data_IF_744208096449
#
_entry.id   IF_744208096449
#
_cell.length_a   1.000
_cell.length_b   1.000
_cell.length_c   1.000
_cell.angle_alpha   90.00
_cell.angle_beta   90.00
_cell.angle_gamma   90.00
#
_symmetry.space_group_name_H-M   'P 1'
#
loop_
_entity.id
_entity.type
_entity.pdbx_description
1 polymer ?
#
# COMPACT_ATOMS: atom_id res chain seq x y z
N UNK A 1 15.62 12.81 -6.74
CA UNK A 1 16.68 11.92 -7.28
C UNK A 1 17.84 12.55 -7.53
N UNK A 2 18.14 14.24 -7.23
CA UNK A 2 19.11 14.97 -6.44
C UNK A 2 19.75 15.27 -8.34
N UNK A 3 18.62 14.84 -9.17
CA UNK A 3 19.05 15.51 -10.69
C UNK A 3 18.10 16.01 -11.10
N UNK A 4 18.39 17.28 -12.31
CA UNK A 4 17.10 18.29 -13.27
C UNK A 4 16.81 17.34 -13.90
N UNK A 5 15.63 17.70 -14.47
CA UNK A 5 14.72 16.73 -15.88
C UNK A 5 15.69 17.45 -16.55
N UNK A 6 16.54 18.06 -16.65
CA UNK A 6 17.72 18.15 -17.75
C UNK A 6 18.21 17.10 -17.97
N UNK A 7 19.14 17.22 -16.97
CA UNK A 7 20.49 15.85 -16.69
C UNK A 7 19.45 14.47 -17.12
N UNK A 8 18.08 14.34 -17.16
CA UNK A 8 17.59 13.25 -17.59
C UNK A 8 17.40 13.31 -18.88
N UNK A 9 16.87 14.32 -19.93
CA UNK A 9 16.35 14.50 -21.02
C UNK A 9 17.91 14.24 -21.75
N UNK A 10 18.55 15.32 -21.29
CA UNK A 10 20.16 14.96 -22.21
C UNK A 10 20.82 13.95 -21.86
N UNK A 11 20.44 13.04 -21.49
CA UNK A 11 21.28 12.03 -20.98
C UNK A 11 21.24 10.90 -22.14
N UNK A 12 22.56 10.51 -22.72
CA UNK A 12 22.90 10.17 -24.51
C UNK A 12 21.77 8.83 -24.18
N UNK A 13 21.73 8.28 -23.36
CA UNK A 13 21.22 6.59 -23.29
C UNK A 13 19.73 6.38 -23.06
N UNK A 14 19.03 8.03 -22.94
CA UNK A 14 17.77 7.88 -22.94
C UNK A 14 17.40 8.16 -23.99
N UNK A 15 18.22 8.60 -25.51
CA UNK A 15 17.87 8.75 -26.86
C UNK A 15 16.80 9.64 -26.73
N UNK A 16 16.36 10.87 -26.37
CA UNK A 16 15.63 11.39 -26.55
C UNK A 16 16.50 12.99 -27.22
N UNK A 17 15.69 13.13 -28.14
CA UNK A 17 15.44 14.56 -28.89
C UNK A 17 15.21 15.84 -27.94
N UNK A 18 16.23 16.84 -27.56
CA UNK A 18 16.05 17.92 -26.64
C UNK A 18 15.08 19.01 -27.54
N UNK A 19 14.77 18.89 -29.12
CA UNK A 19 14.03 19.94 -29.81
C UNK A 19 12.96 18.91 -29.79
N UNK A 20 12.32 18.16 -29.11
CA UNK A 20 11.18 17.42 -29.85
C UNK A 20 10.50 17.13 -28.17
N UNK A 21 11.19 17.10 -27.12
CA UNK A 21 10.88 16.75 -25.90
C UNK A 21 10.33 18.37 -25.42
N UNK A 22 10.78 19.89 -25.86
CA UNK A 22 10.06 20.71 -25.96
C UNK A 22 10.61 21.48 -24.37
N UNK A 23 9.61 22.25 -23.40
CA UNK A 23 9.96 22.63 -22.22
C UNK A 23 10.22 21.20 -21.24
N UNK A 24 11.09 21.78 -20.53
CA UNK A 24 12.07 20.78 -19.45
C UNK A 24 11.15 20.21 -18.02
N UNK A 25 10.44 21.78 -18.15
CA UNK A 25 9.53 21.67 -16.80
C UNK A 25 7.97 20.95 -17.20
N UNK A 26 7.72 20.69 -18.82
CA UNK A 26 6.66 19.91 -18.84
C UNK A 26 6.75 19.31 -20.21
N UNK A 27 7.95 18.32 -20.43
CA UNK A 27 8.57 17.51 -21.20
C UNK A 27 7.33 16.39 -22.09
N UNK A 28 7.47 16.77 -23.08
CA UNK A 28 6.49 16.16 -24.22
C UNK A 28 7.00 14.58 -24.33
N UNK A 29 6.76 13.59 -23.20
CA UNK A 29 7.55 12.40 -23.63
C UNK A 29 6.00 11.79 -23.10
N UNK A 30 6.14 10.03 -24.08
CA UNK A 30 4.76 9.49 -24.20
C UNK A 30 4.85 8.93 -22.80
N UNK A 31 3.62 8.70 -22.20
CA UNK A 31 3.42 7.35 -20.88
C UNK A 31 4.03 6.30 -21.24
N UNK A 32 4.65 6.00 -19.96
CA UNK A 32 5.28 4.76 -19.84
C UNK A 32 6.47 4.81 -20.69
N UNK A 33 7.29 5.58 -20.95
CA UNK A 33 8.93 6.09 -21.43
C UNK A 33 9.55 5.68 -20.52
N UNK A 34 10.24 4.52 -20.42
CA UNK A 34 11.52 4.60 -19.73
C UNK A 34 12.73 5.12 -19.67
N UNK A 35 13.32 5.93 -18.72
CA UNK A 35 14.22 6.98 -18.46
C UNK A 35 15.10 6.34 -17.57
N UNK A 36 16.52 6.43 -18.20
CA UNK A 36 17.51 6.26 -16.81
C UNK A 36 17.87 7.69 -16.08
N UNK A 37 18.26 8.10 -15.06
CA UNK A 37 18.62 8.87 -14.30
C UNK A 37 19.66 8.92 -14.00
N UNK A 38 20.81 9.74 -14.58
CA UNK A 38 22.02 9.47 -14.48
C UNK A 38 22.42 10.60 -12.81
N UNK A 39 22.98 9.35 -12.33
CA UNK A 39 23.79 9.25 -11.36
C UNK A 39 22.35 9.45 -9.95
N UNK A 40 21.10 9.13 -10.38
CA UNK A 40 19.99 9.58 -9.30
C UNK A 40 20.23 8.83 -8.35
N UNK A 41 20.33 9.40 -6.93
CA UNK A 41 20.33 8.88 -5.90
C UNK A 41 18.89 8.53 -5.54
N UNK A 42 18.18 6.83 -5.58
CA UNK A 42 17.23 6.95 -4.81
C UNK A 42 17.34 7.40 -3.53
N UNK A 43 16.55 8.80 -3.56
CA UNK A 43 15.95 8.57 -1.85
C UNK A 43 15.15 7.77 -1.55
N UNK A 44 15.54 6.91 -0.36
CA UNK A 44 14.56 6.09 0.03
C UNK A 44 13.40 6.61 0.27
N UNK A 45 12.50 7.03 -0.40
CA UNK A 45 11.04 7.10 -0.54
C UNK A 45 10.55 6.16 0.63
N UNK A 46 9.82 6.29 1.47
CA UNK A 46 9.45 5.68 2.32
C UNK A 46 8.05 4.70 1.34
N UNK A 47 8.44 4.04 1.29
CA UNK A 47 7.53 3.06 0.81
C UNK A 47 6.00 2.93 1.50
N UNK A 48 5.98 3.51 2.42
CA UNK A 48 4.62 3.65 2.81
C UNK A 48 3.76 3.94 2.57
N UNK A 49 2.43 3.58 2.11
CA UNK A 49 1.26 4.12 1.90
C UNK A 49 1.08 5.45 2.42
N UNK A 50 0.70 6.86 1.72
CA UNK A 50 0.13 7.85 2.76
C UNK A 50 -0.79 7.95 3.81
N UNK A 51 -0.84 8.33 4.70
CA UNK A 51 -1.71 7.93 6.17
C UNK A 51 -2.36 9.33 5.84
N UNK A 52 -4.02 9.21 6.63
CA UNK A 52 -5.16 9.90 6.24
C UNK A 52 -6.09 9.83 5.25
N UNK A 53 -5.63 8.12 4.65
CA UNK A 53 -6.94 7.97 3.61
C UNK A 53 -7.89 7.28 4.11
N UNK A 54 -8.79 8.33 4.22
CA UNK A 54 -10.47 7.77 4.77
C UNK A 54 -10.96 7.51 3.53
N UNK A 55 -12.73 7.16 3.92
CA UNK A 55 -14.03 7.30 2.86
C UNK A 55 -14.05 8.72 2.51
N UNK A 56 -13.72 9.77 3.41
CA UNK A 56 -13.99 11.02 2.97
C UNK A 56 -12.95 11.21 2.26
N UNK A 57 -11.70 11.18 2.37
CA UNK A 57 -10.73 11.56 1.75
C UNK A 57 -10.11 10.86 0.47
N UNK A 58 -11.09 10.67 -0.42
CA UNK A 58 -10.50 9.95 -1.51
C UNK A 58 -9.83 10.48 -2.66
N UNK A 59 -9.06 11.55 -2.08
CA UNK A 59 -7.96 11.92 -3.19
C UNK A 59 -6.66 11.29 -3.11
N UNK A 60 -6.64 11.43 -1.76
CA UNK A 60 -5.11 10.72 -1.47
C UNK A 60 -4.70 9.24 -1.79
N UNK A 61 -6.16 8.81 -1.89
CA UNK A 61 -5.92 7.35 -2.57
C UNK A 61 -5.55 6.85 -4.02
N UNK A 62 -5.24 8.03 -5.06
CA UNK A 62 -4.97 8.02 -6.38
C UNK A 62 -3.04 8.01 -6.69
N UNK A 63 -2.83 8.56 -5.52
CA UNK A 63 -1.12 8.27 -5.43
C UNK A 63 -0.74 7.28 -5.13
N UNK A 64 -2.15 6.19 -4.75
CA UNK A 64 -1.53 4.70 -4.44
C UNK A 64 -1.47 3.63 -5.69
N UNK A 65 -2.21 3.94 -6.49
CA UNK A 65 -2.54 3.43 -7.81
C UNK A 65 -3.91 3.23 -8.26
N UNK A 66 -4.10 1.95 -8.82
CA UNK A 66 -5.17 1.45 -9.57
C UNK A 66 -6.39 1.23 -8.66
N UNK A 67 -5.73 0.86 -7.33
CA UNK A 67 -6.63 0.39 -6.12
C UNK A 67 -7.10 1.38 -5.80
N UNK A 68 -7.31 2.73 -6.24
CA UNK A 68 -7.71 3.89 -5.36
C UNK A 68 -9.46 3.77 -5.98
N UNK A 69 -10.10 3.66 -4.41
CA UNK A 69 -11.63 4.12 -4.23
C UNK A 69 -11.97 5.44 -4.81
N UNK A 70 -13.03 5.69 -4.88
CA UNK A 70 -13.29 6.65 -5.29
C UNK A 70 -14.68 7.06 -3.87
N UNK A 71 -14.85 8.32 -4.45
CA UNK A 71 -15.70 8.72 -2.76
C UNK A 71 -17.30 7.71 -2.00
N UNK A 72 -16.74 7.55 -0.68
CA UNK A 72 -17.69 6.28 0.09
C UNK A 72 -18.32 7.81 1.13
N UNK A 73 -19.75 7.20 1.03
CA UNK A 73 -20.85 7.84 1.70
C UNK A 73 -21.45 6.81 2.72
N UNK A 74 -21.01 6.59 4.50
CA UNK A 74 -21.30 6.04 5.49
C UNK A 74 -20.33 4.40 5.16
N UNK A 75 -21.24 3.33 5.35
CA UNK A 75 -20.85 1.87 5.67
C UNK A 75 -20.14 1.55 6.92
N UNK A 76 -19.82 0.47 7.37
CA UNK A 76 -19.75 0.10 8.48
C UNK A 76 -18.75 0.27 9.38
N UNK A 77 -18.76 0.87 10.83
CA UNK A 77 -17.61 1.36 11.48
C UNK A 77 -17.16 -0.31 12.28
N UNK A 78 -15.79 -0.13 12.72
CA UNK A 78 -15.22 -0.82 13.97
C UNK A 78 -15.53 -0.63 15.15
N UNK A 79 -15.28 -1.48 15.94
CA UNK A 79 -15.37 -1.88 17.30
C UNK A 79 -14.27 -1.12 18.08
N UNK A 80 -12.80 -0.68 17.04
CA UNK A 80 -11.58 -0.50 18.12
C UNK A 80 -11.13 -1.64 18.49
N UNK A 81 -11.32 -2.67 18.45
CA UNK A 81 -10.62 -4.21 19.22
C UNK A 81 -10.25 -4.70 18.07
N UNK A 82 -9.37 -5.50 17.24
CA UNK A 82 -8.68 -5.70 17.07
C UNK A 82 -8.10 -7.51 16.67
N UNK A 83 -8.83 -8.18 15.83
CA UNK A 83 -8.17 -9.60 15.39
C UNK A 83 -7.08 -10.02 14.49
N UNK A 84 -6.71 -10.67 14.76
CA UNK A 84 -5.47 -11.41 14.04
C UNK A 84 -5.99 -11.78 12.63
N UNK A 85 -5.70 -10.96 11.39
CA UNK A 85 -5.77 -11.12 9.70
C UNK A 85 -5.52 -12.08 9.10
N UNK A 86 -5.02 -13.55 10.03
CA UNK A 86 -4.78 -14.52 9.55
C UNK A 86 -4.85 -15.98 10.76
N UNK A 87 -4.98 -17.12 10.34
CA UNK A 87 -5.20 -17.78 10.90
C UNK A 87 -3.81 -18.82 11.73
N UNK A 88 -2.88 -17.73 11.40
CA UNK A 88 -0.79 -18.02 11.64
C UNK A 88 -0.80 -16.37 12.45
N UNK A 89 -0.07 -16.67 13.34
CA UNK A 89 0.17 -15.84 14.55
C UNK A 89 1.54 -15.29 14.72
N UNK A 90 2.50 -15.95 13.92
CA UNK A 90 3.69 -15.89 13.78
C UNK A 90 4.71 -15.13 12.66
N UNK A 91 6.12 -14.70 12.84
CA UNK A 91 6.48 -13.43 11.82
C UNK A 91 7.22 -14.26 10.89
N UNK A 92 7.32 -13.70 9.34
CA UNK A 92 8.06 -14.05 8.59
C UNK A 92 9.71 -13.56 8.42
N UNK A 93 9.99 -13.26 9.78
CA UNK A 93 11.04 -12.79 9.49
C UNK A 93 11.35 -11.05 9.79
N UNK A 94 10.55 -10.32 9.43
CA UNK A 94 10.53 -9.05 9.20
C UNK A 94 8.98 -8.31 10.82
N UNK A 95 9.46 -7.57 11.44
CA UNK A 95 8.93 -6.95 12.63
C UNK A 95 8.61 -5.68 12.43
N UNK A 96 7.43 -5.08 13.23
CA UNK A 96 7.52 -3.37 13.35
C UNK A 96 8.72 -2.72 13.65
N UNK A 97 9.28 -1.98 12.38
CA UNK A 97 11.11 -1.09 12.75
C UNK A 97 10.23 0.42 11.62
N UNK A 98 10.42 0.96 12.69
CA UNK A 98 10.48 2.38 12.16
C UNK A 98 11.51 2.96 11.38
N UNK A 99 12.86 2.45 12.07
CA UNK A 99 14.38 2.61 11.36
C UNK A 99 14.62 1.78 10.40
N UNK A 100 13.92 0.86 9.78
CA UNK A 100 13.71 0.73 8.42
C UNK A 100 12.75 1.21 7.58
N UNK A 101 12.18 1.62 7.82
CA UNK A 101 10.93 2.06 7.34
C UNK A 101 9.55 1.32 7.01
N UNK A 102 9.54 -0.32 8.17
CA UNK A 102 9.00 -1.21 8.10
C UNK A 102 7.26 -0.99 9.31
N UNK A 103 6.47 -0.19 8.51
CA UNK A 103 5.30 0.20 9.31
C UNK A 103 4.27 -1.34 9.51
N UNK A 104 4.40 -1.94 9.49
CA UNK A 104 3.81 -3.08 9.69
C UNK A 104 4.54 -4.55 10.35
N UNK A 105 3.66 -5.41 10.34
CA UNK A 105 4.70 -6.66 10.43
C UNK A 105 4.04 -8.31 9.46
N UNK A 106 5.05 -8.80 9.14
CA UNK A 106 4.87 -9.59 8.00
C UNK A 106 4.90 -11.06 8.67
N UNK A 107 3.49 -10.87 8.59
CA UNK A 107 3.17 -12.59 9.25
C UNK A 107 3.51 -13.94 7.98
N UNK A 108 3.94 -14.99 8.89
CA UNK A 108 4.56 -16.23 8.06
C UNK A 108 2.74 -16.38 6.66
N UNK A 109 2.96 -17.45 5.82
CA UNK A 109 1.43 -18.26 5.36
C UNK A 109 2.14 -18.47 4.06
N UNK A 110 1.26 -19.18 3.83
CA UNK A 110 1.52 -20.21 2.21
C UNK A 110 0.23 -19.41 1.37
N UNK A 111 0.70 -19.06 0.02
CA UNK A 111 0.39 -18.69 -1.16
C UNK A 111 -1.42 -19.41 -1.42
N UNK A 112 -2.16 -18.42 -1.16
CA UNK A 112 -3.94 -18.99 -1.46
C UNK A 112 -4.28 -19.23 0.08
N UNK A 113 -3.74 -18.76 1.43
CA UNK A 113 -4.22 -19.05 2.82
C UNK A 113 -5.04 -17.47 3.00
N UNK A 114 -5.96 -17.76 3.44
CA UNK A 114 -7.16 -16.65 4.43
C UNK A 114 -6.31 -15.60 4.88
N UNK A 115 -6.69 -14.38 4.32
CA UNK A 115 -6.96 -13.23 4.82
C UNK A 115 -8.25 -12.28 5.14
N UNK A 116 -7.98 -11.89 6.44
CA UNK A 116 -9.49 -11.59 7.20
C UNK A 116 -9.35 -10.02 7.63
N UNK A 117 -10.76 -9.84 7.74
CA UNK A 117 -10.46 -8.05 8.11
C UNK A 117 -10.25 -8.29 9.46
N UNK A 118 -9.39 -7.07 9.91
CA UNK A 118 -8.73 -7.08 11.47
C UNK A 118 -10.05 -6.84 12.39
N UNK A 119 -10.95 -5.62 11.64
CA UNK A 119 -12.34 -5.38 12.38
C UNK A 119 -12.68 -4.54 11.69
N UNK A 120 -14.25 -4.66 11.84
CA UNK A 120 -15.02 -4.08 10.71
C UNK A 120 -15.20 -2.85 10.39
N UNK A 121 -15.56 -2.17 9.27
CA UNK A 121 -15.18 -1.26 8.30
C UNK A 121 -15.47 -1.32 6.84
N UNK A 122 -14.94 0.09 5.83
CA UNK A 122 -15.37 -0.12 4.44
C UNK A 122 -13.91 0.01 3.91
N UNK A 123 -14.02 -0.38 2.76
CA UNK A 123 -12.52 -0.39 2.01
C UNK A 123 -13.03 0.08 1.37
N UNK A 124 -11.10 1.14 1.37
CA UNK A 124 -11.07 2.23 0.75
C UNK A 124 -9.86 2.22 -0.31
N UNK A 125 -9.48 0.90 -0.40
CA UNK A 125 -8.23 0.59 -1.60
C UNK A 125 -8.27 -0.73 -1.39
N UNK A 126 -8.60 -1.27 -3.53
CA UNK A 126 -8.65 -2.47 -3.71
C UNK A 126 -8.40 -2.94 -4.98
N UNK A 127 -6.82 -3.49 -5.07
CA UNK A 127 -6.62 -3.03 -6.10
C UNK A 127 -5.14 -3.51 -6.21
N UNK A 128 -4.06 -3.13 -7.23
CA UNK A 128 -2.46 -2.92 -7.07
C UNK A 128 -2.02 -1.72 -6.94
N UNK A 129 -0.79 -1.97 -5.96
CA UNK A 129 -0.17 -0.55 -5.48
C UNK A 129 1.08 -0.51 -6.31
N UNK A 130 1.78 0.85 -6.70
CA UNK A 130 2.83 0.87 -7.43
C UNK A 130 3.67 0.76 -6.43
N UNK A 131 3.56 0.87 -5.19
CA UNK A 131 4.86 1.37 -4.28
C UNK A 131 5.93 -0.05 -3.43
N UNK A 132 5.00 -0.79 -4.22
CA UNK A 132 5.79 -2.09 -3.43
C UNK A 132 4.67 -3.29 -2.88
N UNK A 133 3.83 -2.28 -2.31
CA UNK A 133 2.76 -3.53 -2.00
C UNK A 133 1.97 -4.34 -3.00
N UNK A 134 2.18 -4.66 -3.88
CA UNK A 134 1.69 -5.19 -4.98
C UNK A 134 -0.05 -5.20 -4.70
N UNK A 135 -0.36 -6.28 -4.79
CA UNK A 135 -2.09 -6.46 -4.17
C UNK A 135 -2.61 -5.89 -2.95
N UNK A 136 -3.43 -4.81 -2.97
CA UNK A 136 -3.69 -4.61 -1.66
C UNK A 136 -4.89 -3.95 -1.39
N UNK A 137 -4.97 -3.98 0.19
CA UNK A 137 -6.29 -3.56 0.31
C UNK A 137 -6.30 -2.98 1.55
N UNK A 138 -6.84 -1.83 1.75
CA UNK A 138 -6.91 -0.89 2.82
C UNK A 138 -8.45 -0.94 3.01
N UNK A 139 -8.62 -0.92 4.64
CA UNK A 139 -9.91 -0.87 5.47
C UNK A 139 -10.21 0.47 6.16
N UNK A 140 -11.17 1.23 5.98
CA UNK A 140 -11.15 2.07 6.91
C UNK A 140 -12.34 1.78 7.92
N UNK A 141 -11.79 2.07 9.43
CA UNK A 141 -12.75 1.12 10.20
C UNK A 141 -13.70 2.56 10.86
N UNK A 142 -13.36 3.58 10.88
CA UNK A 142 -14.18 5.09 10.69
C UNK A 142 -14.31 5.35 12.14
N UNK A 143 -13.21 4.78 12.54
CA UNK A 143 -12.67 5.17 14.56
C UNK A 143 -11.46 5.66 14.41
N UNK A 144 -11.03 5.86 13.31
CA UNK A 144 -10.08 6.81 13.61
C UNK A 144 -8.77 5.36 13.08
N UNK A 145 -8.92 4.96 12.94
CA UNK A 145 -8.27 3.35 12.61
C UNK A 145 -8.34 2.54 10.73
N UNK A 146 -7.02 2.14 10.23
CA UNK A 146 -7.45 1.77 9.23
C UNK A 146 -6.58 0.54 9.35
N UNK A 147 -6.85 -0.60 8.83
CA UNK A 147 -5.99 -1.63 8.16
C UNK A 147 -5.34 -1.91 6.70
N UNK A 148 -4.01 -2.06 6.65
CA UNK A 148 -3.51 -2.50 5.39
C UNK A 148 -3.23 -3.57 5.27
N UNK A 149 -3.15 -4.25 4.10
CA UNK A 149 -3.31 -6.18 3.89
C UNK A 149 -2.70 -6.05 2.74
N UNK A 150 -1.26 -6.31 2.46
CA UNK A 150 -0.71 -6.52 1.16
C UNK A 150 -0.01 -7.70 0.37
N UNK A 151 0.73 -8.02 -0.59
CA UNK A 151 1.37 -9.02 -1.50
C UNK A 151 0.04 -10.07 -1.43
N UNK A 152 -0.86 -9.58 -1.75
CA UNK A 152 -2.09 -10.43 -2.00
C UNK A 152 -2.03 -11.56 -3.24
N UNK A 153 -2.51 -12.47 -3.13
CA UNK A 153 -2.60 -13.51 -4.94
C UNK A 153 -4.13 -12.97 -4.99
N UNK A 154 -5.10 -13.01 -4.35
CA UNK A 154 -6.54 -12.48 -4.53
C UNK A 154 -7.01 -11.42 -3.17
N UNK A 155 -7.80 -10.34 -4.30
CA UNK A 155 -8.48 -9.79 -3.56
C UNK A 155 -10.10 -10.19 -3.55
N UNK A 156 -10.45 -10.29 -2.64
CA UNK A 156 -11.73 -11.08 -2.32
C UNK A 156 -13.24 -10.17 -2.11
N UNK A 157 -12.63 -8.98 -1.90
CA UNK A 157 -13.42 -7.38 -1.64
C UNK A 157 -13.40 -6.52 -2.42
N UNK A 158 -14.25 -5.58 -2.90
CA UNK A 158 -14.30 -4.37 -3.71
C UNK A 158 -14.66 -2.75 -3.26
N UNK A 159 -14.09 -1.50 -4.08
CA UNK A 159 -14.31 -0.61 -3.16
C UNK A 159 -15.93 0.03 -2.53
N UNK A 160 -15.75 0.65 -1.45
CA UNK A 160 -17.06 0.30 -0.73
C UNK A 160 -17.75 -0.30 -0.04
N UNK A 161 -17.07 -1.65 -0.14
CA UNK A 161 -17.89 -2.50 0.19
C UNK A 161 -17.97 -2.44 2.02
N UNK A 162 -18.71 -2.88 2.87
CA UNK A 162 -18.32 -2.52 3.78
C UNK A 162 -18.20 -4.47 4.37
N UNK A 163 -17.58 -4.80 5.25
CA UNK A 163 -16.39 -5.88 5.66
C UNK A 163 -16.76 -5.90 7.66
N UNK A 164 -16.91 -6.98 7.94
CA UNK A 164 -17.47 -7.23 9.70
C UNK A 164 -15.66 -7.90 10.05
N UNK A 165 -15.65 -7.73 11.20
CA UNK A 165 -14.30 -8.12 11.46
C UNK A 165 -14.54 -9.71 11.36
N UNK A 166 -13.47 -10.13 10.89
CA UNK A 166 -13.52 -11.55 10.90
C UNK A 166 -13.74 -12.06 9.17
N UNK A 167 -13.78 -11.13 8.52
CA UNK A 167 -14.56 -11.61 7.16
C UNK A 167 -13.78 -11.79 6.68
N UNK A 168 -13.73 -12.50 5.33
CA UNK A 168 -12.52 -13.01 5.06
C UNK A 168 -12.49 -11.83 3.39
N UNK A 169 -11.40 -11.30 3.19
CA UNK A 169 -11.25 -10.38 2.18
C UNK A 169 -10.18 -10.41 1.02
N UNK A 170 -9.45 -11.38 1.39
CA UNK A 170 -8.29 -11.87 0.29
C UNK A 170 -7.29 -12.82 0.73
N UNK A 171 -6.31 -13.27 0.04
CA UNK A 171 -5.49 -14.49 0.24
C UNK A 171 -4.05 -13.60 -0.15
N UNK A 172 -3.67 -14.47 1.04
CA UNK A 172 -1.80 -14.77 1.07
C UNK A 172 -1.07 -15.17 -0.32
N UNK A 173 -0.62 -14.09 -0.65
CA UNK A 173 0.65 -14.21 -2.10
C UNK A 173 1.87 -13.12 -1.95
N UNK A 174 2.41 -13.24 -3.06
CA UNK A 174 4.03 -12.44 -3.08
C UNK A 174 3.99 -11.33 -4.16
N UNK A 175 2.77 -10.99 -4.20
CA UNK A 175 2.91 -9.76 -5.25
C UNK A 175 3.51 -8.45 -4.87
N UNK A 176 4.18 -7.48 -5.93
CA UNK A 176 4.61 -6.78 -5.49
C UNK A 176 6.71 -7.06 -4.96
N UNK A 177 6.65 -5.85 -4.11
CA UNK A 177 8.10 -6.31 -3.60
C UNK A 177 8.11 -7.04 -2.76
N UNK A 178 7.76 -8.04 -2.77
CA UNK A 178 7.79 -9.77 -1.54
C UNK A 178 8.97 -10.37 -2.03
N UNK A 179 9.58 -11.35 -1.16
CA UNK A 179 10.49 -12.37 -1.17
C UNK A 179 10.32 -13.66 -0.94
N UNK A 180 9.09 -13.54 -0.57
CA UNK A 180 8.38 -15.16 -0.55
C UNK A 180 7.12 -15.02 0.03
N UNK A 181 5.90 -15.85 -0.09
CA UNK A 181 4.83 -15.97 0.61
C UNK A 181 4.43 -15.35 2.07
N UNK A 182 4.11 -14.26 2.02
CA UNK A 182 3.47 -14.06 3.39
C UNK A 182 2.50 -12.78 3.31
N UNK A 183 1.59 -12.08 4.05
CA UNK A 183 0.69 -11.22 4.92
C UNK A 183 1.61 -9.82 5.23
N UNK A 184 1.68 -8.93 4.34
CA UNK A 184 2.40 -7.72 5.22
C UNK A 184 1.13 -7.11 5.64
N UNK A 185 0.64 -6.69 7.34
CA UNK A 185 -0.21 -6.39 7.64
C UNK A 185 -0.03 -4.87 8.71
N UNK A 186 -0.82 -3.76 8.64
CA UNK A 186 0.20 -2.56 8.98
C UNK A 186 -1.42 -2.30 9.62
N UNK A 187 -1.73 -1.49 10.76
CA UNK A 187 -2.80 -0.95 11.51
C UNK A 187 -2.46 0.86 11.36
N UNK A 188 -2.69 1.77 11.35
CA UNK A 188 -2.78 3.26 10.95
C UNK A 188 -3.83 3.94 11.53
N UNK A 189 -3.60 4.72 12.73
CA UNK A 189 -4.15 5.86 12.96
C UNK A 189 -4.12 7.13 12.02
N UNK A 190 -5.21 7.79 11.76
CA UNK A 190 -5.09 9.09 10.82
C UNK A 190 -4.22 9.53 10.52
N UNK A 191 -3.39 9.96 11.21
CA UNK A 191 -1.99 10.55 11.33
C UNK A 191 -0.96 9.87 11.49
N UNK A 192 -1.03 8.92 12.00
CA UNK A 192 0.61 8.38 12.75
C UNK A 192 0.59 6.54 12.58
N UNK A 193 1.27 6.14 12.19
CA UNK A 193 1.35 4.40 12.29
C UNK A 193 1.29 3.66 13.49
N UNK A 194 0.66 2.51 13.85
CA UNK A 194 0.22 2.03 15.09
C UNK A 194 1.58 0.86 15.14
N UNK A 195 2.09 -0.02 15.96
CA UNK A 195 3.08 -0.93 15.94
C UNK A 195 1.49 -2.03 16.16
N UNK A 196 1.92 -3.07 15.65
CA UNK A 196 0.57 -4.19 15.35
C UNK A 196 0.44 -4.76 16.62
N UNK A 197 1.70 -5.12 17.29
CA UNK A 197 1.81 -5.80 19.06
C UNK A 197 0.75 -5.19 19.86
N UNK A 198 0.81 -3.39 20.27
CA UNK A 198 0.44 -2.84 20.68
C UNK A 198 -1.13 -3.09 20.59
N UNK A 199 -2.06 -3.17 19.70
CA UNK A 199 -3.47 -3.49 19.55
C UNK A 199 -4.26 -4.65 19.45
N UNK A 200 -3.18 -5.68 18.44
CA UNK A 200 -3.68 -6.88 18.63
C UNK A 200 -3.57 -7.99 19.46
N UNK A 201 -4.39 -8.90 19.69
CA UNK A 201 -4.85 -9.77 21.08
C UNK A 201 -2.94 -10.72 21.00
N UNK A 202 -2.96 -11.02 22.18
CA UNK A 202 -1.28 -12.10 22.20
C UNK A 202 -1.29 -13.03 21.66
N UNK A 203 -0.39 -13.83 20.29
CA UNK A 203 -0.61 -14.65 19.55
C UNK A 203 -0.85 -15.78 19.97
#
# INVERSE_FOLDING_TARGET
YGVTPEDIINYPANNLDPATVGDYAAPNIPPGTWLIVPNGRREFVSWSAPLGLTRENPALARVLGEGACGPISGGAVGYGTFVWPSNRHFLSGFDYSPSTNHWGIDIVGSEGEAVYATDAGVVVYAGWNNYGYGNMIMVDHGNNFQSLYAHLSSINVGCGQSVGQGDLIGLIGTTGRSSGPHLHFEIRAISSYVNPWDVLPPP
#
